data_IF_458056040958
#
_entry.id   IF_458056040958
#
_cell.length_a   1.000
_cell.length_b   1.000
_cell.length_c   1.000
_cell.angle_alpha   90.00
_cell.angle_beta   90.00
_cell.angle_gamma   90.00
#
_symmetry.space_group_name_H-M   'P 1'
#
loop_
_entity.id
_entity.type
_entity.pdbx_description
1 polymer ?
#
# COMPACT_ATOMS: atom_id res chain seq x y z
N UNK A 1 37.42 2.77 -13.61
CA UNK A 1 35.64 3.41 -14.17
C UNK A 1 35.02 2.35 -13.37
N UNK A 2 35.21 0.77 -13.44
CA UNK A 2 34.19 -0.04 -12.98
C UNK A 2 34.10 0.14 -11.65
N UNK A 3 34.91 0.15 -11.12
CA UNK A 3 34.82 0.02 -9.40
C UNK A 3 33.98 1.13 -8.85
N UNK A 4 33.75 2.20 -9.40
CA UNK A 4 32.92 3.52 -8.46
C UNK A 4 31.40 2.86 -9.02
N UNK A 5 31.12 2.30 -10.35
CA UNK A 5 30.41 1.61 -10.82
C UNK A 5 29.72 1.02 -9.86
N UNK A 6 30.32 -0.10 -9.58
CA UNK A 6 30.29 -1.36 -8.68
C UNK A 6 29.58 -1.23 -7.71
N UNK A 7 30.57 -0.15 -6.71
CA UNK A 7 30.24 0.51 -5.59
C UNK A 7 28.70 1.15 -5.28
N UNK A 8 28.04 1.59 -6.22
CA UNK A 8 27.51 2.55 -6.59
C UNK A 8 25.68 0.99 -6.80
N UNK A 9 26.38 0.48 -7.71
CA UNK A 9 25.36 -0.79 -7.68
C UNK A 9 25.05 -1.40 -6.45
N UNK A 10 25.82 -1.51 -5.95
CA UNK A 10 26.05 -2.45 -4.25
C UNK A 10 25.35 -1.81 -3.55
N UNK A 11 25.56 -0.23 -2.70
CA UNK A 11 24.74 0.57 -2.60
C UNK A 11 23.20 0.61 -2.68
N UNK A 12 23.13 0.79 -3.86
CA UNK A 12 21.56 1.14 -4.21
C UNK A 12 21.00 -0.39 -3.68
N UNK A 13 21.36 -1.60 -3.96
CA UNK A 13 20.92 -2.79 -3.77
C UNK A 13 20.88 -2.98 -2.33
N UNK A 14 21.49 -2.54 -1.20
CA UNK A 14 21.70 -2.57 -0.12
C UNK A 14 20.51 -1.65 0.39
N UNK A 15 20.20 -0.74 -0.10
CA UNK A 15 19.12 0.64 -0.02
C UNK A 15 18.38 -0.35 -0.44
N UNK A 16 17.91 -1.04 -1.24
CA UNK A 16 16.60 -1.24 -1.88
C UNK A 16 16.35 -2.70 -0.68
N UNK A 17 16.90 -3.19 -0.90
CA UNK A 17 16.58 -4.67 0.61
C UNK A 17 16.48 -4.32 2.03
N UNK A 18 17.12 -2.90 2.58
CA UNK A 18 16.76 -2.16 3.84
C UNK A 18 15.43 -1.90 3.87
N UNK A 19 15.06 -0.77 2.57
CA UNK A 19 13.54 -0.31 2.57
C UNK A 19 12.42 -1.42 2.22
N UNK A 20 12.59 -1.94 1.52
CA UNK A 20 11.80 -3.74 1.70
C UNK A 20 11.38 -4.27 2.84
N UNK A 21 12.25 -4.81 3.84
CA UNK A 21 12.45 -4.95 4.91
C UNK A 21 11.80 -3.98 5.74
N UNK A 22 11.88 -2.97 5.75
CA UNK A 22 11.13 -1.72 6.38
C UNK A 22 9.30 -2.20 5.87
N UNK A 23 9.28 -1.90 4.40
CA UNK A 23 8.07 -2.01 4.22
C UNK A 23 6.97 -2.98 4.81
N UNK A 24 7.86 -4.37 4.39
CA UNK A 24 7.44 -5.80 5.06
C UNK A 24 7.13 -5.49 6.60
N UNK A 25 8.12 -5.05 7.41
CA UNK A 25 8.08 -4.89 8.79
C UNK A 25 6.50 -4.13 9.04
N UNK A 26 6.28 -3.14 8.51
CA UNK A 26 5.03 -2.05 8.18
C UNK A 26 4.05 -3.06 8.16
N UNK A 27 4.01 -3.96 7.03
CA UNK A 27 2.67 -4.32 6.12
C UNK A 27 2.54 -5.41 7.34
N UNK A 28 3.76 -6.35 8.21
CA UNK A 28 3.11 -7.23 9.30
C UNK A 28 2.26 -6.32 10.44
N UNK A 29 3.04 -5.16 10.31
CA UNK A 29 2.11 -4.38 12.03
C UNK A 29 1.07 -3.98 11.83
N UNK A 30 0.61 -4.05 10.53
CA UNK A 30 -0.68 -3.38 10.09
C UNK A 30 -1.44 -4.77 9.54
N UNK A 31 -1.41 -6.32 9.44
CA UNK A 31 -1.94 -7.36 9.00
C UNK A 31 -3.39 -7.60 9.84
N UNK A 32 -3.70 -7.50 11.03
CA UNK A 32 -4.55 -7.51 12.28
C UNK A 32 -5.90 -6.57 11.67
N UNK A 33 -5.10 -5.36 11.19
CA UNK A 33 -5.97 -4.46 11.48
C UNK A 33 -6.86 -4.61 10.30
N UNK A 34 -5.78 -4.78 9.27
CA UNK A 34 -6.81 -4.86 7.59
C UNK A 34 -7.65 -6.25 7.46
N UNK A 35 -6.83 -6.92 8.25
CA UNK A 35 -8.37 -8.35 7.92
C UNK A 35 -9.39 -7.85 8.92
N UNK A 36 -9.05 -7.21 9.91
CA UNK A 36 -10.46 -6.45 11.02
C UNK A 36 -11.43 -6.02 9.89
N UNK A 37 -10.73 -4.93 9.26
CA UNK A 37 -11.76 -3.87 8.42
C UNK A 37 -12.23 -4.83 7.15
N UNK A 38 -11.55 -5.41 6.42
CA UNK A 38 -12.14 -6.27 5.62
C UNK A 38 -13.06 -7.84 5.91
N UNK A 39 -12.53 -8.09 7.38
CA UNK A 39 -13.83 -9.09 7.75
C UNK A 39 -15.29 -8.08 8.27
N UNK A 40 -15.05 -6.99 8.60
CA UNK A 40 -16.07 -6.03 8.97
C UNK A 40 -16.99 -5.43 7.86
N UNK A 41 -16.22 -5.00 6.56
CA UNK A 41 -16.80 -4.94 5.44
C UNK A 41 -17.41 -6.05 4.64
N UNK A 42 -17.11 -7.12 4.51
CA UNK A 42 -17.81 -8.07 4.26
C UNK A 42 -19.04 -8.79 4.88
N UNK A 43 -18.98 -8.68 6.19
CA UNK A 43 -20.26 -9.23 6.62
C UNK A 43 -21.00 -7.65 6.56
N UNK A 44 -20.97 -6.74 6.75
CA UNK A 44 -21.57 -5.28 6.06
C UNK A 44 -22.31 -5.24 4.87
N UNK A 45 -21.63 -5.91 3.81
CA UNK A 45 -22.08 -6.28 2.37
C UNK A 45 -22.71 -7.16 2.23
N UNK A 46 -22.58 -8.53 2.83
CA UNK A 46 -23.91 -9.54 3.15
C UNK A 46 -24.99 -9.31 3.72
N UNK A 47 -24.78 -8.83 5.18
CA UNK A 47 -25.81 -8.24 5.71
C UNK A 47 -27.05 -7.15 4.67
N UNK A 48 -26.55 -6.47 4.36
CA UNK A 48 -26.91 -5.27 3.23
C UNK A 48 -27.55 -6.30 2.44
N UNK A 49 -27.21 -6.93 1.85
CA UNK A 49 -27.69 -8.10 0.63
C UNK A 49 -28.96 -8.66 0.87
N UNK A 50 -29.91 -8.50 0.83
CA UNK A 50 -31.42 -8.94 0.71
C UNK A 50 -31.37 -10.61 0.67
N UNK A 51 -32.45 -11.14 1.05
CA UNK A 51 -32.49 -12.72 0.64
C UNK A 51 -32.51 -13.63 -0.23
N UNK A 52 -32.40 -12.51 -1.59
CA UNK A 52 -32.58 -12.67 -3.29
C UNK A 52 -31.57 -12.95 -3.63
N UNK A 53 -30.24 -11.90 -3.08
CA UNK A 53 -29.26 -11.69 -3.89
C UNK A 53 -28.99 -13.27 -4.51
N UNK A 54 -27.86 -13.69 -5.41
CA UNK A 54 -27.33 -14.44 -6.57
C UNK A 54 -25.82 -14.48 -5.44
N UNK A 55 -25.03 -15.72 -5.67
CA UNK A 55 -23.57 -15.84 -5.28
C UNK A 55 -22.40 -14.77 -5.87
N UNK A 56 -23.04 -14.22 -7.28
CA UNK A 56 -22.54 -13.32 -8.10
C UNK A 56 -22.20 -11.94 -7.59
N UNK A 57 -23.72 -11.98 -7.14
CA UNK A 57 -23.89 -10.48 -6.94
C UNK A 57 -23.21 -10.17 -5.17
N UNK A 58 -23.81 -11.27 -4.63
CA UNK A 58 -22.73 -11.22 -3.13
C UNK A 58 -21.22 -11.33 -3.54
N UNK A 59 -20.64 -12.11 -4.02
CA UNK A 59 -19.34 -11.98 -4.43
C UNK A 59 -18.84 -10.14 -4.93
N UNK A 60 -19.60 -10.36 -6.12
CA UNK A 60 -19.02 -8.92 -6.37
C UNK A 60 -19.40 -7.68 -5.22
N UNK A 61 -20.33 -7.55 -4.72
CA UNK A 61 -20.89 -6.88 -3.37
C UNK A 61 -19.61 -6.70 -2.64
N UNK A 62 -19.13 -8.10 -1.87
CA UNK A 62 -18.27 -8.49 -0.80
C UNK A 62 -16.87 -7.50 -1.66
N UNK A 63 -16.54 -7.94 -2.77
CA UNK A 63 -15.05 -7.76 -3.49
C UNK A 63 -14.91 -6.31 -3.39
N UNK A 64 -16.27 -5.39 -4.14
CA UNK A 64 -16.27 -3.66 -3.67
C UNK A 64 -16.10 -3.86 -2.29
N UNK A 65 -16.86 -3.96 -0.81
CA UNK A 65 -16.89 -3.48 -0.16
C UNK A 65 -15.57 -3.11 0.70
N UNK A 66 -15.32 -4.92 0.56
CA UNK A 66 -13.62 -4.83 0.81
C UNK A 66 -12.49 -4.26 0.26
N UNK A 67 -12.36 -3.36 -1.08
CA UNK A 67 -11.16 -2.87 -1.58
C UNK A 67 -11.74 -1.03 -1.30
N UNK A 68 -12.88 -0.97 -1.13
CA UNK A 68 -13.29 0.25 -0.17
C UNK A 68 -13.30 0.55 1.00
N UNK A 69 -13.26 -0.56 2.26
CA UNK A 69 -12.46 -0.57 3.17
C UNK A 69 -10.77 -0.55 3.20
N UNK A 70 -10.14 -1.23 2.42
CA UNK A 70 -8.79 -0.84 1.86
C UNK A 70 -8.76 0.34 1.30
N UNK A 71 -9.20 1.07 0.90
CA UNK A 71 -9.32 2.52 0.35
C UNK A 71 -9.46 3.51 1.14
N UNK A 72 -10.53 3.57 2.33
CA UNK A 72 -10.78 4.17 3.13
C UNK A 72 -9.64 4.18 4.39
N UNK A 73 -8.66 2.87 4.54
CA UNK A 73 -7.55 2.71 5.45
C UNK A 73 -6.79 3.87 4.76
N UNK A 74 -5.84 3.66 3.33
CA UNK A 74 -4.93 4.11 2.77
C UNK A 74 -5.43 5.66 2.91
N UNK A 75 -6.35 6.38 2.73
CA UNK A 75 -7.33 7.78 3.05
C UNK A 75 -7.02 8.21 4.41
N UNK A 76 -7.19 7.43 5.05
CA UNK A 76 -7.19 7.76 6.83
C UNK A 76 -5.84 8.10 7.05
N UNK A 77 -4.97 7.15 6.25
CA UNK A 77 -3.22 7.61 6.80
C UNK A 77 -2.71 8.63 6.49
N UNK A 78 -3.54 8.60 5.02
CA UNK A 78 -2.51 9.72 4.00
C UNK A 78 -3.27 11.10 4.94
N UNK A 79 -4.69 11.02 5.28
CA UNK A 79 -5.13 12.55 5.70
C UNK A 79 -4.21 12.43 7.31
N UNK A 80 -3.61 11.29 7.84
CA UNK A 80 -3.24 11.71 9.05
C UNK A 80 -1.69 11.68 9.09
N UNK A 81 -0.57 12.15 7.72
CA UNK A 81 0.40 12.35 7.19
C UNK A 81 1.27 10.57 8.14
N UNK A 82 0.16 9.43 7.76
CA UNK A 82 1.01 8.46 8.09
C UNK A 82 1.06 8.23 6.64
N UNK A 83 2.77 8.33 6.35
CA UNK A 83 2.44 7.70 4.89
C UNK A 83 3.30 6.12 4.91
N UNK A 84 3.62 6.02 5.82
CA UNK A 84 4.32 4.49 5.76
C UNK A 84 2.83 3.43 5.93
N UNK A 85 1.78 3.79 6.73
CA UNK A 85 0.57 3.09 7.12
C UNK A 85 0.05 3.07 5.33
N UNK A 86 -0.14 4.40 4.63
CA UNK A 86 -0.45 4.73 3.59
C UNK A 86 -0.26 4.19 2.30
N UNK A 87 1.24 3.64 2.67
CA UNK A 87 1.78 3.07 1.19
C UNK A 87 1.54 1.54 1.79
N UNK A 88 1.57 0.94 2.75
CA UNK A 88 1.25 -0.77 2.84
C UNK A 88 0.00 -0.83 2.54
N UNK A 89 -1.11 -0.27 2.61
CA UNK A 89 -2.45 -0.18 2.11
C UNK A 89 -2.66 -0.38 0.73
N UNK A 90 -2.07 1.14 0.13
CA UNK A 90 -1.99 1.21 -1.46
C UNK A 90 -1.09 -0.04 -2.01
N UNK A 91 0.03 -0.56 -1.29
CA UNK A 91 0.49 -1.67 -1.99
C UNK A 91 -0.70 -2.98 -1.98
N UNK A 92 -1.55 -3.50 -0.79
CA UNK A 92 -2.56 -4.44 -0.84
C UNK A 92 -3.13 -4.09 -1.75
N UNK A 93 -3.92 -2.77 -2.06
CA UNK A 93 -4.79 -2.37 -3.61
C UNK A 93 -4.25 -2.55 -4.65
N UNK A 94 -3.06 -2.10 -4.84
CA UNK A 94 -2.76 -2.39 -6.03
C UNK A 94 -1.90 -3.94 -6.33
N UNK A 95 -2.23 -4.50 -5.98
CA UNK A 95 -1.97 -6.26 -5.90
C UNK A 95 -3.19 -6.88 -6.29
N UNK A 96 -4.03 -6.57 -5.44
CA UNK A 96 -5.43 -7.19 -5.55
C UNK A 96 -6.51 -6.53 -6.68
N UNK A 97 -5.57 -5.08 -7.16
CA UNK A 97 -6.93 -4.42 -8.22
C UNK A 97 -5.51 -4.21 -9.11
N UNK A 98 -4.96 -5.26 -9.98
CA UNK A 98 -4.00 -4.46 -10.80
C UNK A 98 -5.15 -3.64 -11.77
N UNK A 99 -4.18 -2.97 -12.79
CA UNK A 99 -4.65 -1.81 -13.81
C UNK A 99 -5.32 -0.50 -13.07
N UNK A 100 -5.76 -0.62 -11.88
CA UNK A 100 -5.95 0.55 -11.31
C UNK A 100 -5.30 1.61 -11.20
N UNK A 101 -5.56 2.59 -10.93
CA UNK A 101 -4.83 3.99 -9.80
C UNK A 101 -3.73 3.58 -9.14
N UNK A 102 -4.16 2.39 -8.31
CA UNK A 102 -3.22 2.46 -6.87
C UNK A 102 -1.64 2.26 -7.21
N UNK A 103 -1.27 1.39 -8.38
CA UNK A 103 0.52 1.34 -8.85
C UNK A 103 0.64 3.07 -8.80
N UNK A 104 0.06 3.62 -9.42
CA UNK A 104 1.04 4.82 -9.22
C UNK A 104 1.05 5.86 -7.79
N UNK A 105 -0.28 5.27 -6.46
CA UNK A 105 0.34 5.96 -5.58
C UNK A 105 1.22 5.41 -4.99
N UNK A 106 1.47 3.87 -4.77
CA UNK A 106 2.73 3.41 -4.33
C UNK A 106 4.05 4.04 -4.61
N UNK A 107 3.98 5.00 -6.05
CA UNK A 107 5.22 5.08 -6.56
C UNK A 107 4.96 6.60 -5.96
N UNK A 108 4.25 7.40 -5.60
CA UNK A 108 4.53 8.66 -4.82
C UNK A 108 4.76 8.39 -3.75
N UNK A 109 4.54 7.67 -2.70
CA UNK A 109 3.81 6.86 -2.08
C UNK A 109 5.25 6.69 -0.99
N UNK A 110 6.49 5.50 -2.25
CA UNK A 110 7.88 5.63 -1.86
C UNK A 110 8.65 6.54 -1.74
N UNK A 111 8.31 7.46 -2.83
CA UNK A 111 9.31 8.76 -3.10
C UNK A 111 8.72 9.36 -1.38
N UNK A 112 7.77 9.92 -1.08
CA UNK A 112 7.80 10.18 0.52
C UNK A 112 8.33 9.63 1.51
N UNK A 113 8.47 8.59 1.28
CA UNK A 113 8.22 7.65 2.70
C UNK A 113 9.92 7.15 2.55
N UNK A 114 10.62 7.55 1.49
CA UNK A 114 12.16 7.05 1.20
C UNK A 114 12.77 8.45 1.66
N UNK A 115 12.12 9.89 1.44
CA UNK A 115 12.35 10.79 1.84
C UNK A 115 13.21 11.16 3.61
N UNK A 116 15.00 11.32 3.43
CA UNK A 116 15.39 11.50 4.43
C UNK A 116 15.84 13.45 4.46
N UNK A 117 15.16 14.07 5.61
CA UNK A 117 16.03 15.47 5.21
C UNK A 117 15.72 16.08 3.81
N UNK A 118 14.43 15.81 3.29
CA UNK A 118 14.65 16.18 1.70
C UNK A 118 14.91 15.82 0.58
N UNK A 119 16.25 14.54 1.09
CA UNK A 119 16.84 13.79 -0.57
C UNK A 119 16.10 12.25 -0.26
N UNK A 120 15.71 12.47 -1.69
CA UNK A 120 15.81 10.77 -1.60
C UNK A 120 16.81 9.25 -1.76
N UNK A 121 16.75 7.95 -1.40
CA UNK A 121 18.08 7.43 -1.37
C UNK A 121 18.90 7.59 -2.21
N UNK A 122 18.51 7.86 -3.84
CA UNK A 122 19.19 8.16 -4.84
C UNK A 122 20.43 9.20 -4.79
N UNK A 123 19.78 10.34 -3.57
CA UNK A 123 20.81 11.87 -3.76
C UNK A 123 19.82 12.91 -4.28
N UNK A 124 18.60 12.80 -4.68
CA UNK A 124 17.63 13.59 -5.51
C UNK A 124 17.22 14.20 -3.99
N UNK A 125 16.78 16.11 -4.18
CA UNK A 125 15.84 16.39 -3.54
C UNK A 125 14.37 15.79 -3.52
N UNK A 126 13.75 15.46 -2.75
CA UNK A 126 12.21 15.04 -2.61
C UNK A 126 11.39 15.97 -3.32
N UNK A 127 11.53 17.67 -3.46
CA UNK A 127 11.01 18.19 -4.25
C UNK A 127 11.43 18.03 -6.10
N UNK A 128 10.29 17.72 -6.38
CA UNK A 128 9.57 17.93 -7.71
C UNK A 128 8.51 17.13 -8.03
#
# INVERSE_FOLDING_TARGET
ADTAANEHRQTLQAQRETQRALEARAAAGLEDTIREALEAARAEAIDGLGRRATDEETEAAVTNAERQALEKLAVDALTSNNYRHALVYYQRLAREHPGGPYAGMVHVLRAKVGCRDGVRPDGRPCSE
#
